data_IF_813111436455
#
_entry.id   IF_813111436455
#
_cell.length_a   1.000
_cell.length_b   1.000
_cell.length_c   1.000
_cell.angle_alpha   90.00
_cell.angle_beta   90.00
_cell.angle_gamma   90.00
#
_symmetry.space_group_name_H-M   'P 1'
#
loop_
_entity.id
_entity.type
_entity.pdbx_description
1 polymer ?
#
# COMPACT_ATOMS: atom_id res chain seq x y z
N UNK A 1 62.08 14.42 2.17
CA UNK A 1 62.14 15.90 1.88
C UNK A 1 60.44 16.12 1.81
N UNK A 2 60.06 17.15 2.58
CA UNK A 2 58.71 18.03 2.42
C UNK A 2 57.92 18.42 1.60
N UNK A 3 56.78 19.00 1.68
CA UNK A 3 55.85 19.45 2.15
C UNK A 3 54.57 19.02 1.33
N UNK A 4 53.35 18.96 1.69
CA UNK A 4 51.99 19.16 1.95
C UNK A 4 51.79 20.70 2.00
N UNK A 5 51.15 20.97 0.78
CA UNK A 5 50.27 22.63 1.02
C UNK A 5 48.79 22.13 0.24
N UNK A 6 47.98 22.16 1.39
CA UNK A 6 46.40 22.18 1.77
C UNK A 6 46.25 23.72 1.50
N UNK A 7 45.43 24.11 0.61
CA UNK A 7 44.62 25.22 0.00
C UNK A 7 43.52 25.81 0.70
N UNK A 8 43.26 26.27 1.81
CA UNK A 8 42.28 26.40 2.44
C UNK A 8 41.69 27.38 1.66
N UNK A 9 40.35 27.59 1.03
CA UNK A 9 39.62 28.77 0.68
C UNK A 9 38.27 29.08 1.57
N UNK A 10 38.67 30.70 1.92
CA UNK A 10 37.71 31.41 3.13
C UNK A 10 36.13 31.25 2.30
N UNK A 11 35.28 31.23 3.02
CA UNK A 11 33.93 31.07 3.03
C UNK A 11 33.25 32.63 3.25
N UNK A 12 32.96 33.59 2.71
CA UNK A 12 31.96 34.85 2.09
C UNK A 12 30.45 34.54 3.96
N UNK A 13 31.08 35.87 4.48
CA UNK A 13 30.11 35.55 5.41
C UNK A 13 28.82 36.96 4.60
N UNK A 14 27.96 36.52 4.84
CA UNK A 14 26.79 37.66 4.62
C UNK A 14 26.06 38.04 5.71
N UNK A 15 26.08 39.09 6.19
CA UNK A 15 25.90 39.58 7.56
C UNK A 15 25.08 40.55 6.97
N UNK A 16 23.71 40.42 7.07
CA UNK A 16 22.55 41.88 6.65
C UNK A 16 22.10 42.27 8.09
N UNK A 17 22.29 43.58 8.63
CA UNK A 17 21.56 43.66 9.68
C UNK A 17 20.06 43.83 9.45
N UNK A 18 18.98 42.59 10.17
CA UNK A 18 17.69 42.97 10.19
C UNK A 18 17.59 43.97 11.43
N UNK A 19 16.96 44.83 10.71
CA UNK A 19 16.44 45.98 11.79
C UNK A 19 15.64 45.62 12.99
N UNK A 20 15.40 45.88 14.10
CA UNK A 20 15.18 45.60 15.54
C UNK A 20 13.56 46.10 15.34
N UNK A 21 12.81 45.44 14.89
CA UNK A 21 11.01 45.59 15.51
C UNK A 21 11.17 46.22 16.74
N UNK A 22 10.42 47.49 16.48
CA UNK A 22 9.79 48.35 17.73
C UNK A 22 8.96 47.32 18.29
N UNK A 23 9.27 46.98 19.62
CA UNK A 23 8.10 47.28 20.78
C UNK A 23 6.84 47.21 20.78
N UNK A 24 5.95 47.77 19.81
CA UNK A 24 4.36 47.61 20.88
C UNK A 24 3.53 46.58 21.65
N UNK A 25 3.18 47.50 22.71
CA UNK A 25 2.85 46.24 24.07
C UNK A 25 1.24 46.02 23.35
N UNK A 26 1.36 44.62 23.64
CA UNK A 26 -0.02 44.24 23.29
C UNK A 26 -1.29 44.55 24.56
N UNK A 27 -2.10 44.89 24.33
CA UNK A 27 -3.10 45.10 25.47
C UNK A 27 -4.17 43.85 25.63
N UNK A 28 -4.32 43.00 26.39
CA UNK A 28 -4.85 41.98 26.80
C UNK A 28 -6.33 42.15 26.63
N UNK A 29 -7.21 41.21 25.50
CA UNK A 29 -8.15 40.98 25.14
C UNK A 29 -9.65 40.84 26.35
N UNK A 30 -10.55 41.62 26.22
CA UNK A 30 -12.48 41.27 26.82
C UNK A 30 -13.09 41.08 25.42
N UNK A 31 -13.54 40.07 24.91
CA UNK A 31 -14.75 40.23 24.11
C UNK A 31 -16.04 39.77 24.99
N UNK A 32 -17.22 40.21 25.19
CA UNK A 32 -18.54 39.81 25.87
C UNK A 32 -18.70 38.55 25.24
N UNK A 33 -19.67 37.49 25.96
CA UNK A 33 -20.49 36.64 25.77
C UNK A 33 -21.50 37.16 25.17
N UNK A 34 -22.00 37.05 24.14
CA UNK A 34 -23.21 36.98 23.60
C UNK A 34 -23.69 35.70 22.44
N UNK A 35 -24.33 34.81 23.09
CA UNK A 35 -25.03 33.84 22.93
C UNK A 35 -26.28 33.66 21.86
N UNK A 36 -25.58 34.41 20.94
CA UNK A 36 -26.72 33.71 19.72
C UNK A 36 -26.48 32.47 18.90
N UNK A 37 -26.89 31.31 19.09
CA UNK A 37 -26.43 30.03 18.89
C UNK A 37 -27.74 30.48 17.44
N UNK A 38 -26.13 29.80 16.50
CA UNK A 38 -26.06 29.62 15.38
C UNK A 38 -27.10 28.50 15.05
N UNK A 39 -28.21 27.62 14.44
CA UNK A 39 -28.44 26.88 14.64
C UNK A 39 -27.06 25.41 13.96
N UNK A 40 -26.83 24.63 14.68
CA UNK A 40 -26.19 24.02 13.84
C UNK A 40 -26.50 23.12 12.86
N UNK A 41 -26.10 23.63 11.48
CA UNK A 41 -26.37 22.90 9.90
C UNK A 41 -26.12 21.34 10.72
N UNK A 42 -27.17 21.08 10.76
CA UNK A 42 -27.74 19.43 11.02
C UNK A 42 -26.69 18.74 10.15
N UNK A 43 -25.72 18.18 9.95
CA UNK A 43 -24.82 17.62 8.82
C UNK A 43 -25.44 16.58 8.35
N UNK A 44 -26.42 16.45 6.88
CA UNK A 44 -26.68 15.85 6.27
C UNK A 44 -25.83 14.44 5.78
N UNK A 45 -25.74 13.66 6.71
CA UNK A 45 -24.97 12.11 6.88
C UNK A 45 -25.05 11.12 5.90
N UNK A 46 -25.80 12.12 4.57
CA UNK A 46 -25.94 11.08 3.47
C UNK A 46 -24.63 11.27 2.67
N UNK A 47 -23.37 10.85 3.13
CA UNK A 47 -22.11 10.89 2.94
C UNK A 47 -22.54 8.51 2.16
N UNK A 48 -22.31 8.51 0.97
CA UNK A 48 -22.09 7.29 1.35
C UNK A 48 -20.50 7.02 1.46
N UNK A 49 -20.64 5.87 2.54
CA UNK A 49 -18.89 5.10 2.84
C UNK A 49 -18.24 5.07 1.25
N UNK A 50 -16.86 5.83 1.09
CA UNK A 50 -16.27 5.85 0.54
C UNK A 50 -16.01 4.46 -0.11
N UNK A 51 -16.68 3.75 -1.27
CA UNK A 51 -16.49 2.40 -1.09
C UNK A 51 -15.17 1.94 -1.92
N UNK A 52 -14.39 1.46 -0.99
CA UNK A 52 -13.40 0.33 -1.21
C UNK A 52 -12.40 0.31 -2.63
N UNK A 53 -11.68 1.74 -2.06
CA UNK A 53 -10.36 1.41 -3.19
C UNK A 53 -9.85 -0.38 -3.06
N UNK A 54 -9.79 -0.53 -4.51
CA UNK A 54 -8.86 -2.08 -4.76
C UNK A 54 -7.34 -1.95 -4.54
N UNK A 55 -7.32 -2.63 -3.06
CA UNK A 55 -5.74 -3.05 -2.90
C UNK A 55 -5.09 -3.55 -4.42
N UNK A 56 -3.97 -3.99 -4.54
CA UNK A 56 -3.25 -4.74 -5.43
C UNK A 56 -2.27 -5.95 -4.98
N UNK A 57 -2.81 -6.97 -5.43
CA UNK A 57 -2.22 -8.50 -4.81
C UNK A 57 -0.97 -8.52 -5.97
N UNK A 58 0.17 -9.17 -5.25
CA UNK A 58 1.20 -9.49 -6.35
C UNK A 58 2.20 -10.47 -5.76
N UNK A 59 3.37 -11.04 -6.63
CA UNK A 59 4.16 -11.56 -6.17
C UNK A 59 5.34 -10.85 -6.13
N UNK A 60 6.47 -10.99 -4.86
CA UNK A 60 7.89 -10.57 -4.77
C UNK A 60 8.48 -10.98 -5.81
N UNK A 61 9.37 -10.29 -6.76
CA UNK A 61 10.46 -11.05 -7.84
C UNK A 61 11.86 -10.34 -7.21
N UNK A 62 11.69 -9.73 -6.52
CA UNK A 62 13.20 -9.12 -6.16
C UNK A 62 13.04 -8.23 -4.69
N UNK A 63 14.09 -8.82 -4.06
CA UNK A 63 13.92 -8.50 -2.24
C UNK A 63 15.60 -8.21 -2.10
N UNK A 64 16.80 -8.08 -3.43
CA UNK A 64 18.14 -7.40 -2.96
C UNK A 64 18.10 -6.14 -2.41
N UNK A 65 16.92 -4.90 -2.92
CA UNK A 65 17.05 -3.54 -2.19
C UNK A 65 16.67 -3.12 -0.78
N UNK A 66 17.65 -2.68 0.11
CA UNK A 66 17.08 -2.04 1.10
C UNK A 66 15.60 -1.78 1.31
N UNK A 67 14.76 -2.18 2.46
CA UNK A 67 13.35 -1.45 2.99
C UNK A 67 12.59 -1.29 1.82
N UNK A 68 12.58 -2.73 0.70
CA UNK A 68 12.40 -2.26 -0.51
C UNK A 68 11.84 -3.23 -1.07
N UNK A 69 10.62 -3.69 -1.68
CA UNK A 69 10.27 -5.05 -2.19
C UNK A 69 9.81 -4.47 -4.07
N UNK A 70 10.93 -5.42 -4.88
CA UNK A 70 9.59 -5.31 -6.35
C UNK A 70 8.89 -6.35 -6.23
N UNK A 71 7.73 -5.92 -6.34
CA UNK A 71 6.52 -6.70 -6.77
C UNK A 71 5.95 -6.53 -8.14
N UNK A 72 5.67 -7.94 -8.77
CA UNK A 72 4.85 -7.99 -9.79
C UNK A 72 3.16 -8.26 -9.43
N UNK A 73 2.57 -7.44 -10.18
CA UNK A 73 0.75 -7.38 -10.07
C UNK A 73 0.66 -7.69 -11.54
N UNK A 74 -0.27 -8.80 -11.59
CA UNK A 74 -0.67 -9.33 -12.83
C UNK A 74 -1.92 -8.71 -12.35
N UNK A 75 -2.77 -8.01 -13.87
CA UNK A 75 -4.10 -8.16 -13.87
C UNK A 75 -4.62 -8.43 -15.05
N UNK A 76 -6.41 -9.06 -15.31
CA UNK A 76 -7.01 -9.29 -16.20
C UNK A 76 -7.82 -8.14 -16.56
N UNK A 77 -7.36 -7.67 -18.17
CA UNK A 77 -8.10 -7.14 -18.71
C UNK A 77 -8.70 -7.32 -19.99
N UNK A 78 -10.14 -6.89 -20.26
CA UNK A 78 -10.17 -7.35 -21.66
C UNK A 78 -9.43 -6.52 -22.48
N UNK A 79 -9.10 -7.46 -23.89
CA UNK A 79 -8.65 -6.60 -25.48
C UNK A 79 -9.68 -5.59 -25.73
N UNK A 80 -10.07 -4.30 -26.27
CA UNK A 80 -10.26 -3.42 -26.70
C UNK A 80 -11.14 -3.69 -27.66
N UNK A 81 -10.53 -3.89 -28.61
CA UNK A 81 -11.56 -4.67 -29.60
C UNK A 81 -11.79 -6.52 -30.00
N UNK A 82 -11.40 -7.21 -29.66
CA UNK A 82 -11.45 -8.98 -29.33
C UNK A 82 -12.18 -9.62 -27.96
N UNK A 83 -11.86 -8.29 -26.99
CA UNK A 83 -12.64 -8.79 -26.00
C UNK A 83 -12.49 -9.90 -25.36
N UNK A 84 -11.38 -10.74 -25.49
CA UNK A 84 -10.97 -11.54 -24.87
C UNK A 84 -9.72 -11.16 -23.76
N UNK A 85 -9.58 -11.84 -22.49
CA UNK A 85 -9.53 -11.37 -21.61
C UNK A 85 -7.69 -11.63 -21.51
N UNK A 86 -6.99 -11.07 -21.42
CA UNK A 86 -5.27 -10.49 -21.63
C UNK A 86 -4.77 -10.45 -20.28
N UNK A 87 -3.47 -11.01 -19.52
CA UNK A 87 -2.84 -10.53 -18.96
C UNK A 87 -2.54 -9.54 -18.83
N UNK A 88 -2.41 -8.73 -17.95
CA UNK A 88 -1.34 -7.61 -18.03
C UNK A 88 -0.27 -7.50 -16.75
N UNK A 89 1.13 -7.58 -16.89
CA UNK A 89 1.92 -7.74 -15.67
C UNK A 89 2.55 -5.84 -15.22
N UNK A 90 2.43 -5.31 -14.02
CA UNK A 90 3.45 -4.68 -13.95
C UNK A 90 4.01 -4.59 -12.63
N UNK A 91 5.33 -4.19 -12.44
CA UNK A 91 6.02 -4.11 -11.27
C UNK A 91 6.06 -2.89 -10.73
N UNK A 92 5.96 -2.99 -9.38
CA UNK A 92 5.81 -1.65 -8.46
C UNK A 92 7.25 -1.94 -7.30
N UNK A 93 7.79 -0.95 -6.82
CA UNK A 93 8.57 -0.86 -5.92
C UNK A 93 7.64 -0.50 -4.64
N UNK A 94 7.11 -1.31 -3.81
CA UNK A 94 6.63 -1.13 -2.39
C UNK A 94 7.97 -0.78 -1.46
N UNK A 95 7.78 0.12 -0.73
CA UNK A 95 8.27 0.01 0.72
C UNK A 95 7.70 -1.15 1.99
N UNK A 96 8.71 -1.54 2.73
CA UNK A 96 8.85 -2.71 3.54
C UNK A 96 9.85 -1.87 4.74
N UNK A 97 9.42 -1.46 5.90
CA UNK A 97 10.92 -1.27 6.24
C UNK A 97 10.97 -2.10 7.14
N UNK A 98 10.82 -3.52 8.02
CA UNK A 98 11.40 -4.32 8.34
C UNK A 98 12.16 -5.43 7.59
N UNK A 99 11.74 -5.33 6.48
CA UNK A 99 12.74 -5.95 4.96
C UNK A 99 11.75 -7.67 5.75
N UNK A 100 10.64 -7.70 5.69
CA UNK A 100 10.31 -9.25 6.11
C UNK A 100 10.07 -9.62 5.07
N UNK A 101 9.61 -9.68 3.88
CA UNK A 101 9.02 -9.89 2.70
C UNK A 101 10.45 -10.95 1.54
N UNK A 102 10.17 -11.77 1.40
CA UNK A 102 11.37 -12.31 0.57
C UNK A 102 10.86 -12.69 -0.95
N UNK A 103 11.75 -12.72 -1.55
CA UNK A 103 11.32 -13.71 -3.22
C UNK A 103 10.05 -14.50 -3.04
N UNK A 104 9.16 -14.37 -4.01
CA UNK A 104 8.26 -15.46 -3.94
C UNK A 104 6.92 -15.68 -3.24
N UNK A 105 6.98 -13.85 -2.26
CA UNK A 105 5.74 -14.38 -1.39
C UNK A 105 4.98 -13.47 -2.12
N UNK A 106 3.40 -13.71 -1.50
CA UNK A 106 2.22 -13.09 -2.17
C UNK A 106 2.15 -11.81 -1.12
N UNK A 107 1.99 -10.98 -1.84
CA UNK A 107 1.72 -9.50 -0.69
C UNK A 107 0.67 -8.50 -1.17
N UNK A 108 0.30 -8.01 -0.06
CA UNK A 108 -0.86 -7.15 -0.92
C UNK A 108 0.06 -5.81 -0.15
N UNK A 109 -0.59 -4.54 -1.42
CA UNK A 109 -0.15 -3.72 -2.08
C UNK A 109 -0.57 -2.40 -1.51
N UNK A 110 -0.61 -1.34 -0.47
CA UNK A 110 -1.77 -0.36 0.01
C UNK A 110 -1.16 0.94 -0.76
N UNK A 111 -1.68 1.87 -0.40
CA UNK A 111 -1.69 3.00 -1.48
C UNK A 111 -1.33 4.40 -0.28
N UNK A 112 -0.02 4.50 -0.18
CA UNK A 112 0.72 5.51 0.79
C UNK A 112 1.10 6.77 0.70
N UNK A 113 1.64 7.58 1.35
CA UNK A 113 1.85 8.46 1.09
C UNK A 113 3.58 8.65 -0.10
N UNK A 114 3.88 9.16 -0.80
CA UNK A 114 5.07 9.03 -2.05
C UNK A 114 6.28 8.63 -0.53
N UNK A 115 6.90 7.64 -0.80
CA UNK A 115 8.14 7.73 0.16
C UNK A 115 9.91 7.43 -0.82
N UNK A 116 9.57 7.62 -1.83
CA UNK A 116 10.53 8.24 -3.16
C UNK A 116 10.04 8.13 -4.08
N UNK A 117 10.71 8.47 -5.31
CA UNK A 117 10.14 8.85 -6.68
C UNK A 117 9.50 7.59 -7.19
N UNK A 118 9.48 6.48 -6.75
CA UNK A 118 9.03 5.20 -7.44
C UNK A 118 8.26 4.41 -6.23
N UNK A 119 8.70 4.51 -4.97
CA UNK A 119 7.71 4.21 -3.95
C UNK A 119 6.57 5.05 -3.42
N UNK A 120 5.38 4.38 -4.23
CA UNK A 120 4.27 4.91 -3.22
C UNK A 120 2.90 3.78 -2.81
N UNK A 121 3.89 3.01 -2.20
CA UNK A 121 3.22 1.65 -2.08
C UNK A 121 3.88 1.24 -0.91
N UNK A 122 2.94 0.72 0.24
CA UNK A 122 3.33 0.11 1.53
C UNK A 122 2.94 -1.34 1.30
N UNK A 123 4.13 -2.48 1.63
CA UNK A 123 3.76 -4.00 1.63
C UNK A 123 2.89 -4.33 3.09
N UNK A 124 2.42 -5.10 2.44
CA UNK A 124 1.53 -5.39 3.90
C UNK A 124 0.88 -6.58 3.43
N UNK A 125 0.96 -8.21 4.59
CA UNK A 125 0.42 -9.09 4.39
C UNK A 125 -0.83 -9.53 4.17
N UNK A 126 -0.94 -10.32 3.49
CA UNK A 126 -2.54 -10.67 2.75
C UNK A 126 -3.45 -11.35 3.97
N UNK A 127 -4.84 -10.65 3.97
CA UNK A 127 -5.54 -11.21 4.83
C UNK A 127 -5.74 -12.35 4.73
N UNK A 128 -5.92 -12.91 5.82
CA UNK A 128 -6.47 -14.79 5.59
C UNK A 128 -7.72 -14.72 4.94
N UNK A 129 -7.77 -15.37 3.47
CA UNK A 129 -9.15 -15.72 3.11
C UNK A 129 -9.74 -16.85 3.70
N UNK A 130 -11.17 -17.03 4.10
CA UNK A 130 -11.85 -17.94 4.93
C UNK A 130 -11.63 -19.19 3.84
N UNK A 131 -10.95 -20.25 4.24
CA UNK A 131 -10.53 -21.62 2.99
C UNK A 131 -11.97 -22.10 3.03
N UNK A 132 -12.69 -22.65 2.39
CA UNK A 132 -14.05 -23.32 2.47
C UNK A 132 -12.91 -24.82 2.86
N UNK A 133 -12.75 -24.86 4.27
CA UNK A 133 -12.47 -26.59 4.76
C UNK A 133 -13.47 -26.88 3.73
N UNK A 134 -12.44 -28.12 2.78
CA UNK A 134 -13.36 -29.24 2.14
C UNK A 134 -13.79 -30.17 2.79
N UNK A 135 -14.64 -30.01 3.71
CA UNK A 135 -15.27 -31.39 4.68
C UNK A 135 -15.40 -32.55 3.91
N UNK A 136 -14.36 -33.39 3.75
CA UNK A 136 -14.15 -34.69 3.76
C UNK A 136 -15.66 -35.73 3.23
N UNK A 137 -15.91 -35.72 1.89
CA UNK A 137 -16.58 -36.84 1.23
C UNK A 137 -16.24 -38.21 1.74
N UNK A 138 -16.57 -38.82 2.67
CA UNK A 138 -16.32 -40.25 2.67
C UNK A 138 -16.26 -41.18 1.57
N UNK A 139 -14.62 -41.73 1.68
CA UNK A 139 -14.71 -42.73 0.47
C UNK A 139 -15.63 -43.90 0.27
N UNK A 140 -17.18 -43.67 -0.01
CA UNK A 140 -17.47 -44.62 -0.18
C UNK A 140 -17.17 -45.89 -1.83
N UNK A 141 -16.32 -47.10 -1.35
CA UNK A 141 -16.17 -48.24 -2.90
C UNK A 141 -17.30 -48.23 -3.00
N UNK A 142 -17.55 -47.50 -4.51
CA UNK A 142 -19.17 -48.51 -5.37
C UNK A 142 -18.20 -49.65 -5.25
N UNK A 143 -18.54 -50.84 -4.87
CA UNK A 143 -18.77 -52.40 -5.29
C UNK A 143 -19.74 -51.74 -6.41
N UNK A 144 -18.88 -51.98 -7.55
CA UNK A 144 -19.59 -52.46 -8.85
C UNK A 144 -19.86 -54.40 -8.73
N UNK A 145 -20.77 -54.90 -8.14
CA UNK A 145 -21.40 -56.14 -8.49
C UNK A 145 -21.77 -56.17 -9.87
N UNK A 146 -20.67 -56.66 -10.46
CA UNK A 146 -21.12 -57.24 -11.69
C UNK A 146 -21.70 -58.78 -11.17
N UNK A 147 -23.07 -59.45 -11.23
CA UNK A 147 -23.36 -60.71 -11.34
C UNK A 147 -22.86 -61.65 -12.39
N UNK A 148 -21.42 -61.96 -12.76
CA UNK A 148 -21.25 -63.09 -13.58
C UNK A 148 -21.24 -64.81 -13.14
N UNK A 149 -21.97 -65.10 -12.72
CA UNK A 149 -21.96 -66.69 -12.97
C UNK A 149 -23.87 -67.14 -13.61
N UNK A 150 -22.97 -68.30 -14.27
CA UNK A 150 -23.93 -68.83 -14.71
C UNK A 150 -25.21 -69.28 -15.48
N UNK A 151 -25.36 -69.29 -17.07
CA UNK A 151 -26.16 -69.74 -17.84
C UNK A 151 -25.54 -71.15 -18.46
N UNK A 152 -25.82 -72.20 -18.48
CA UNK A 152 -25.56 -73.25 -19.06
C UNK A 152 -24.42 -74.02 -19.59
N UNK A 153 -23.56 -75.22 -18.95
CA UNK A 153 -24.49 -76.71 -19.07
C UNK A 153 -24.50 -77.59 -17.98
#
# INVERSE_FOLDING_TARGET
MSLTATLLHPSPKLSTPFLHGSSTPFSPLSKPTSSLAFPTPQRLTFLPPIRALKYLQGRVVCATSDKTVAVEVTRLAPHPKYKRRVRKKKKYQAHDPDNQFQVGDVVQLEKCRPISKTKAFLAVPVPAKKSKSKSGEGDAPNELGIPLESLQV
#
